data_IF_555131103745
#
_entry.id   IF_555131103745
#
_cell.length_a   1.000
_cell.length_b   1.000
_cell.length_c   1.000
_cell.angle_alpha   90.00
_cell.angle_beta   90.00
_cell.angle_gamma   90.00
#
_symmetry.space_group_name_H-M   'P 1'
#
loop_
_entity.id
_entity.type
_entity.pdbx_description
1 polymer ?
#
# COMPACT_ATOMS: atom_id res chain seq x y z
N UNK A 1 -24.92 -5.97 15.84
CA UNK A 1 -23.73 -5.47 16.43
C UNK A 1 -22.97 -4.89 15.24
N UNK A 2 -22.71 -3.30 15.25
CA UNK A 2 -21.86 -2.58 14.58
C UNK A 2 -20.35 -2.70 15.07
N UNK A 3 -20.01 -3.78 13.80
CA UNK A 3 -18.03 -3.23 14.25
C UNK A 3 -17.77 -2.25 14.05
N UNK A 4 -16.97 -1.58 15.16
CA UNK A 4 -16.79 -0.28 15.40
C UNK A 4 -15.36 -0.37 14.29
N UNK A 5 -14.78 0.66 13.33
CA UNK A 5 -14.38 0.93 11.78
C UNK A 5 -13.09 0.92 12.63
N UNK A 6 -12.23 0.56 13.27
CA UNK A 6 -10.89 0.90 13.29
C UNK A 6 -10.14 1.11 12.25
N UNK A 7 -9.27 1.93 12.41
CA UNK A 7 -8.56 2.19 10.83
C UNK A 7 -7.73 1.50 10.61
N UNK A 8 -6.36 1.01 10.32
CA UNK A 8 -5.38 0.60 9.59
C UNK A 8 -4.57 1.14 10.20
N UNK A 9 -3.66 0.56 10.75
CA UNK A 9 -2.28 1.46 11.93
C UNK A 9 -1.11 1.56 10.09
N UNK A 10 0.01 2.12 10.49
CA UNK A 10 0.58 2.24 9.61
C UNK A 10 1.46 0.81 9.24
N UNK A 11 1.17 0.12 10.37
CA UNK A 11 1.94 -1.23 10.51
C UNK A 11 1.04 -1.99 9.39
N UNK A 12 -0.22 -1.76 9.93
CA UNK A 12 -1.29 -2.50 9.24
C UNK A 12 -0.93 -2.63 7.55
N UNK A 13 -1.37 -1.21 7.31
CA UNK A 13 -0.45 -0.76 5.79
C UNK A 13 0.40 -1.44 5.43
N UNK A 14 1.92 -1.53 6.03
CA UNK A 14 2.98 -1.41 5.64
C UNK A 14 3.12 -3.76 5.45
N UNK A 15 2.70 -4.33 6.22
CA UNK A 15 1.85 -5.66 6.39
C UNK A 15 1.34 -6.28 5.08
N UNK A 16 0.01 -5.27 4.43
CA UNK A 16 -0.92 -5.42 3.52
C UNK A 16 0.27 -4.57 1.97
N UNK A 17 1.02 -4.11 1.72
CA UNK A 17 2.13 -3.76 0.92
C UNK A 17 3.04 -4.74 0.44
N UNK A 18 3.55 -5.19 2.08
CA UNK A 18 4.78 -6.27 1.76
C UNK A 18 4.05 -7.61 1.36
N UNK A 19 3.12 -8.06 2.20
CA UNK A 19 2.32 -9.28 2.16
C UNK A 19 1.78 -9.24 0.12
N UNK A 20 1.30 -8.30 -0.32
CA UNK A 20 0.25 -7.63 -1.69
C UNK A 20 1.69 -8.17 -2.36
N UNK A 21 2.74 -7.25 -2.46
CA UNK A 21 4.15 -7.63 -3.10
C UNK A 21 4.44 -8.82 -3.70
N UNK A 22 4.27 -9.82 -2.44
CA UNK A 22 4.77 -11.12 -2.76
C UNK A 22 3.77 -12.25 -3.12
N UNK A 23 2.80 -11.50 -3.71
CA UNK A 23 1.45 -12.19 -4.45
C UNK A 23 0.73 -12.82 -3.42
N UNK A 24 0.56 -12.68 -2.39
CA UNK A 24 -0.54 -13.05 -1.38
C UNK A 24 -1.91 -12.63 -1.50
N UNK A 25 -3.00 -13.48 -1.45
CA UNK A 25 -3.98 -13.11 -1.95
C UNK A 25 -4.92 -11.91 -0.45
N UNK A 26 -5.88 -11.68 -0.50
CA UNK A 26 -6.41 -10.73 0.07
C UNK A 26 -7.04 -11.33 1.24
N UNK A 27 -7.62 -12.27 0.73
CA UNK A 27 -7.73 -13.36 2.38
C UNK A 27 -6.77 -13.77 3.33
N UNK A 28 -6.13 -14.27 2.78
CA UNK A 28 -4.61 -14.58 3.66
C UNK A 28 -3.83 -13.17 4.29
N UNK A 29 -3.94 -12.03 3.87
CA UNK A 29 -3.56 -10.99 4.68
C UNK A 29 -4.23 -10.35 5.32
N UNK A 30 -5.62 -10.48 4.87
CA UNK A 30 -6.58 -10.35 6.05
C UNK A 30 -6.69 -11.39 7.65
N UNK A 31 -6.36 -12.38 7.48
CA UNK A 31 -6.24 -13.63 8.47
C UNK A 31 -5.01 -13.16 9.24
N UNK A 32 -3.75 -12.56 8.12
CA UNK A 32 -2.89 -12.43 9.19
C UNK A 32 -2.50 -11.10 10.01
N UNK A 33 -3.82 -10.37 9.91
CA UNK A 33 -3.46 -8.99 10.37
C UNK A 33 -5.02 -9.10 11.49
N UNK A 34 -5.62 -10.36 11.53
CA UNK A 34 -7.05 -10.15 12.21
C UNK A 34 -7.90 -8.64 11.75
N UNK A 35 -8.03 -8.70 10.63
CA UNK A 35 -8.60 -7.90 9.83
C UNK A 35 -9.79 -8.64 9.03
N UNK A 36 -10.74 -7.54 8.43
CA UNK A 36 -11.68 -8.22 7.41
C UNK A 36 -11.10 -7.88 6.14
N UNK A 37 -11.35 -9.06 4.98
CA UNK A 37 -10.75 -9.31 3.67
C UNK A 37 -11.34 -7.72 2.73
N UNK A 38 -12.60 -7.54 3.22
CA UNK A 38 -12.75 -6.10 2.89
C UNK A 38 -12.20 -4.78 3.34
N UNK A 39 -12.09 -4.91 4.68
CA UNK A 39 -10.99 -3.69 5.06
C UNK A 39 -9.70 -3.41 3.87
N UNK A 40 -8.76 -4.74 3.85
CA UNK A 40 -7.70 -5.01 2.84
C UNK A 40 -7.90 -4.63 1.75
N UNK A 41 -9.18 -5.11 1.22
CA UNK A 41 -9.17 -4.85 -0.36
C UNK A 41 -9.64 -3.35 -0.45
N UNK A 42 -10.56 -2.87 -0.11
CA UNK A 42 -10.77 -1.02 0.33
C UNK A 42 -9.33 -0.35 0.39
N UNK A 43 -8.49 -0.96 1.64
CA UNK A 43 -7.46 -0.20 1.32
C UNK A 43 -6.81 -0.59 -0.25
N UNK A 44 -6.34 -1.60 -0.58
CA UNK A 44 -5.27 -2.05 -1.50
C UNK A 44 -6.40 -0.72 -2.57
N UNK A 45 -7.85 -1.29 -3.08
CA UNK A 45 -7.94 -0.14 -3.76
C UNK A 45 -8.04 1.48 -4.03
N UNK A 46 -8.04 1.99 -3.02
CA UNK A 46 -7.75 3.26 -2.37
C UNK A 46 -6.53 3.62 -2.56
N UNK A 47 -5.60 2.79 -2.41
CA UNK A 47 -4.18 2.89 -2.51
C UNK A 47 -3.68 2.46 -3.63
N UNK A 48 -4.15 1.93 -4.77
CA UNK A 48 -3.86 1.42 -5.86
C UNK A 48 -3.16 2.27 -7.02
N UNK A 49 -1.97 2.18 -6.42
CA UNK A 49 -0.75 2.93 -7.95
C UNK A 49 -0.22 1.96 -8.30
N UNK A 50 -0.81 1.53 -9.57
CA UNK A 50 -0.30 0.68 -10.21
C UNK A 50 1.78 0.90 -11.05
N UNK A 51 1.79 2.50 -10.68
CA UNK A 51 2.91 2.93 -11.52
C UNK A 51 4.44 2.80 -11.01
N UNK A 52 4.43 1.44 -9.59
CA UNK A 52 6.05 1.36 -9.28
C UNK A 52 5.91 -0.08 -8.99
N UNK A 53 6.00 -1.23 -9.84
CA UNK A 53 6.72 -1.81 -9.40
C UNK A 53 8.00 -2.33 -9.07
N UNK A 54 8.84 -0.99 -9.73
CA UNK A 54 10.08 -0.62 -8.56
C UNK A 54 10.51 0.87 -8.41
N UNK A 55 10.77 0.83 -7.38
CA UNK A 55 11.75 2.30 -6.33
C UNK A 55 12.63 2.51 -7.44
N UNK A 56 12.95 3.85 -7.86
CA UNK A 56 14.28 3.71 -8.93
C UNK A 56 14.99 4.96 -8.23
N UNK A 57 15.71 5.18 -7.47
CA UNK A 57 16.32 6.12 -6.87
C UNK A 57 16.74 7.09 -7.95
N UNK A 58 17.37 6.80 -9.60
CA UNK A 58 17.89 7.40 -10.17
C UNK A 58 17.01 8.37 -10.92
N UNK A 59 15.68 8.08 -11.15
CA UNK A 59 15.01 9.03 -11.37
C UNK A 59 14.45 10.13 -10.97
N UNK A 60 14.50 9.93 -9.31
CA UNK A 60 14.29 11.12 -8.26
C UNK A 60 15.17 12.28 -8.59
N UNK A 61 16.44 11.50 -8.28
CA UNK A 61 17.96 12.40 -8.82
C UNK A 61 17.83 13.55 -10.37
N UNK A 62 17.44 12.85 -11.36
CA UNK A 62 17.38 13.52 -12.58
C UNK A 62 16.49 14.77 -12.81
N UNK A 63 15.06 14.39 -11.49
CA UNK A 63 13.98 15.43 -11.67
C UNK A 63 14.33 16.55 -10.95
N UNK A 64 14.98 16.28 -9.91
CA UNK A 64 15.42 17.32 -9.14
C UNK A 64 16.79 18.42 -9.49
N UNK A 65 17.40 17.76 -10.59
CA UNK A 65 18.42 18.52 -11.01
C UNK A 65 17.67 19.23 -12.36
N UNK A 66 16.87 19.06 -12.97
CA UNK A 66 16.58 19.83 -14.14
C UNK A 66 15.05 20.34 -14.02
N UNK A 67 14.65 21.52 -12.94
CA UNK A 67 14.61 22.44 -12.81
C UNK A 67 15.24 23.84 -13.06
N UNK A 68 15.43 24.44 -13.99
CA UNK A 68 15.38 25.92 -14.30
C UNK A 68 14.65 26.76 -13.71
N UNK A 69 14.97 27.52 -12.59
CA UNK A 69 14.34 28.68 -12.30
C UNK A 69 14.05 30.13 -12.82
N UNK A 70 13.01 30.04 -13.59
CA UNK A 70 12.50 31.19 -14.63
C UNK A 70 10.70 31.43 -14.27
#
# INVERSE_FOLDING_TARGET
MKKKYQHLSAEDRAAIMIEHRRGAGIREIARRLGRSASTVSRELARNWNTATPRYDATQAAFLSASSPAL
#
